data_IF_445933586223
#
_entry.id   IF_445933586223
#
_cell.length_a   1.000
_cell.length_b   1.000
_cell.length_c   1.000
_cell.angle_alpha   90.00
_cell.angle_beta   90.00
_cell.angle_gamma   90.00
#
_symmetry.space_group_name_H-M   'P 1'
#
loop_
_entity.id
_entity.type
_entity.pdbx_description
1 polymer ?
#
# COMPACT_ATOMS: atom_id res chain seq x y z
N UNK A 1 -26.56 110.59 77.41
CA UNK A 1 -25.74 110.31 78.91
C UNK A 1 -24.97 108.79 78.32
N UNK A 2 -25.86 108.20 78.86
CA UNK A 2 -25.56 106.11 78.78
C UNK A 2 -25.90 105.77 77.31
N UNK A 3 -25.95 106.34 76.84
CA UNK A 3 -26.07 105.68 74.73
C UNK A 3 -24.82 106.18 74.39
N UNK A 4 -23.88 107.26 74.41
CA UNK A 4 -22.88 107.89 73.87
C UNK A 4 -21.72 107.10 74.64
N UNK A 5 -21.91 106.73 76.13
CA UNK A 5 -20.74 105.65 76.63
C UNK A 5 -20.71 104.55 75.71
N UNK A 6 -21.79 103.74 75.35
CA UNK A 6 -21.96 102.45 75.54
C UNK A 6 -21.26 102.33 73.58
N UNK A 7 -21.89 103.42 73.01
CA UNK A 7 -21.21 103.46 71.74
C UNK A 7 -19.61 103.68 71.36
N UNK A 8 -19.05 104.29 72.75
CA UNK A 8 -17.46 104.58 72.46
C UNK A 8 -16.95 103.58 73.20
N UNK A 9 -17.59 102.77 73.95
CA UNK A 9 -16.98 101.62 74.60
C UNK A 9 -16.95 100.24 73.20
N UNK A 10 -17.87 99.79 72.54
CA UNK A 10 -18.20 99.10 71.30
C UNK A 10 -17.20 99.58 70.50
N UNK A 11 -16.80 101.04 70.27
CA UNK A 11 -16.30 101.43 69.08
C UNK A 11 -14.53 101.43 69.73
N UNK A 12 -14.27 101.20 70.62
CA UNK A 12 -12.60 100.98 71.53
C UNK A 12 -12.62 98.93 71.47
N UNK A 13 -13.57 98.71 71.67
CA UNK A 13 -13.58 97.39 71.61
C UNK A 13 -13.35 96.99 69.92
N UNK A 14 -14.06 97.16 69.80
CA UNK A 14 -13.96 97.43 67.60
C UNK A 14 -12.22 97.15 67.09
N UNK A 15 -11.13 98.43 67.93
CA UNK A 15 -10.51 98.97 67.48
C UNK A 15 -9.14 97.96 68.29
N UNK A 16 -9.62 97.77 69.67
CA UNK A 16 -8.57 96.60 70.15
C UNK A 16 -8.87 94.84 69.68
N UNK A 17 -9.87 94.86 69.01
CA UNK A 17 -10.21 93.74 68.36
C UNK A 17 -9.66 93.74 67.10
N UNK A 18 -9.28 94.59 66.19
CA UNK A 18 -9.02 94.75 65.42
C UNK A 18 -7.41 95.24 65.26
N UNK A 19 -6.73 95.43 66.43
CA UNK A 19 -5.17 95.43 66.66
C UNK A 19 -4.84 94.02 67.24
N UNK A 20 -6.08 93.65 67.85
CA UNK A 20 -5.64 91.72 68.27
C UNK A 20 -5.47 90.72 67.48
N UNK A 21 -6.25 90.92 66.05
CA UNK A 21 -6.13 90.13 64.87
C UNK A 21 -5.19 90.55 63.66
N UNK A 22 -5.20 91.79 63.82
CA UNK A 22 -4.22 92.12 62.73
C UNK A 22 -2.96 92.40 63.50
N UNK A 23 -2.44 91.86 64.83
CA UNK A 23 -1.32 91.71 65.37
C UNK A 23 -0.06 90.93 64.82
N UNK A 24 1.12 91.38 64.65
CA UNK A 24 2.26 90.49 63.77
C UNK A 24 1.96 88.99 64.85
N UNK A 25 1.90 88.86 66.03
CA UNK A 25 1.56 87.31 66.47
C UNK A 25 0.51 86.59 66.20
N UNK A 26 -0.50 87.50 66.18
CA UNK A 26 -1.22 86.48 65.65
C UNK A 26 -1.33 86.00 63.90
N UNK A 27 -0.87 87.29 63.07
CA UNK A 27 -0.69 87.07 61.81
C UNK A 27 0.35 85.63 61.49
N UNK A 28 1.44 85.62 62.26
CA UNK A 28 2.75 84.70 62.13
C UNK A 28 2.01 83.51 62.77
N UNK A 29 1.28 83.21 64.18
CA UNK A 29 0.28 82.27 64.54
C UNK A 29 -0.19 81.56 62.97
N UNK A 30 -1.40 82.67 62.55
CA UNK A 30 -2.21 82.00 61.62
C UNK A 30 -1.60 81.42 60.69
N UNK A 31 -0.31 82.24 59.99
CA UNK A 31 0.91 81.75 58.69
C UNK A 31 1.50 80.65 59.01
N UNK A 32 1.82 80.40 60.23
CA UNK A 32 2.77 78.98 60.78
C UNK A 32 1.91 77.88 60.54
N UNK A 33 0.33 77.73 61.23
CA UNK A 33 -0.89 77.02 61.20
C UNK A 33 -1.29 76.52 59.56
N UNK A 34 -1.33 77.75 59.04
CA UNK A 34 -1.39 77.50 57.58
C UNK A 34 -0.53 76.59 56.66
N UNK A 35 0.80 77.11 56.66
CA UNK A 35 1.86 76.82 56.25
C UNK A 35 2.12 75.49 56.58
N UNK A 36 1.93 75.03 57.88
CA UNK A 36 1.80 73.44 58.18
C UNK A 36 0.61 72.40 57.87
N UNK A 37 -0.53 73.37 57.72
CA UNK A 37 -1.44 72.54 57.25
C UNK A 37 -1.48 71.89 55.80
N UNK A 38 -1.07 73.30 54.66
CA UNK A 38 -0.56 73.48 53.48
C UNK A 38 0.62 72.10 53.27
N UNK A 39 1.39 72.44 54.23
CA UNK A 39 2.86 70.97 53.72
C UNK A 39 2.42 69.94 54.17
N UNK A 40 1.86 69.22 55.33
CA UNK A 40 1.23 68.45 55.70
C UNK A 40 -0.01 67.66 54.10
N UNK A 41 -0.49 68.81 54.17
CA UNK A 41 -1.28 68.10 52.64
C UNK A 41 -0.77 67.78 51.56
N UNK A 42 -0.26 68.76 51.15
CA UNK A 42 0.88 68.30 49.80
C UNK A 42 1.75 67.23 50.29
N UNK A 43 2.23 66.96 51.02
CA UNK A 43 3.05 65.48 51.61
C UNK A 43 2.20 64.47 51.81
N UNK A 44 1.26 64.73 52.40
CA UNK A 44 0.11 63.47 51.74
C UNK A 44 0.01 63.04 50.41
N UNK A 45 -0.73 64.20 49.58
CA UNK A 45 -0.81 64.12 48.50
C UNK A 45 0.24 63.31 47.61
N UNK A 46 1.41 63.72 47.98
CA UNK A 46 2.62 63.14 47.35
C UNK A 46 2.71 61.91 47.53
N UNK A 47 3.02 61.59 48.85
CA UNK A 47 2.93 59.95 49.50
C UNK A 47 1.74 58.95 48.53
N UNK A 48 0.67 59.37 48.63
CA UNK A 48 -0.50 58.82 48.09
C UNK A 48 -0.36 58.56 46.59
N UNK A 49 -0.07 60.13 46.08
CA UNK A 49 0.08 59.50 44.13
C UNK A 49 1.10 59.02 43.93
N UNK A 50 2.07 59.03 44.83
CA UNK A 50 3.72 58.24 44.56
C UNK A 50 2.93 56.55 44.88
N UNK A 51 2.61 56.18 45.71
CA UNK A 51 2.47 54.91 46.25
C UNK A 51 1.20 54.19 45.12
N UNK A 52 -0.26 55.08 45.05
CA UNK A 52 -1.27 54.52 44.33
C UNK A 52 -0.75 54.64 42.89
N UNK A 53 -0.22 55.50 42.37
CA UNK A 53 -0.03 56.33 41.01
C UNK A 53 1.14 55.95 40.10
N UNK A 54 2.34 56.27 41.03
CA UNK A 54 3.28 56.29 40.32
C UNK A 54 4.31 54.62 40.41
N UNK A 55 4.36 54.34 41.83
CA UNK A 55 4.97 53.41 41.78
C UNK A 55 4.26 52.13 40.77
N UNK A 56 2.75 51.54 40.91
CA UNK A 56 2.24 51.03 40.39
C UNK A 56 2.37 50.90 38.38
N UNK A 57 2.23 52.10 38.00
CA UNK A 57 2.54 52.64 36.65
C UNK A 57 3.68 52.11 36.36
N UNK A 58 4.98 52.55 37.20
CA UNK A 58 6.23 52.10 36.87
C UNK A 58 6.51 50.66 37.30
N UNK A 59 5.34 49.26 38.18
CA UNK A 59 5.81 48.48 37.74
C UNK A 59 5.16 47.90 36.84
N UNK A 60 3.80 48.15 36.23
CA UNK A 60 3.17 47.72 35.46
C UNK A 60 4.01 47.87 34.01
N UNK A 61 4.64 49.17 34.16
CA UNK A 61 5.43 49.01 32.46
C UNK A 61 6.36 48.46 32.81
N UNK A 62 7.37 48.39 33.76
CA UNK A 62 8.43 47.21 33.59
C UNK A 62 8.18 45.72 33.23
N UNK A 63 6.84 45.48 34.16
CA UNK A 63 6.04 44.09 33.87
C UNK A 63 5.89 43.76 32.02
N UNK A 64 5.45 44.91 31.63
CA UNK A 64 4.67 44.89 30.39
C UNK A 64 6.39 44.81 29.43
N UNK A 65 7.21 45.27 29.61
CA UNK A 65 8.73 45.30 29.05
C UNK A 65 9.53 44.18 28.99
N UNK A 66 9.20 43.59 30.15
CA UNK A 66 9.74 42.03 30.70
C UNK A 66 9.02 41.00 29.89
N UNK A 67 7.79 41.38 29.96
CA UNK A 67 6.73 40.00 28.60
C UNK A 67 7.22 40.45 27.53
N UNK A 68 7.59 42.04 27.00
CA UNK A 68 7.81 41.73 25.33
C UNK A 68 9.04 41.32 25.24
N UNK A 69 10.02 41.55 25.88
CA UNK A 69 11.20 40.97 25.62
C UNK A 69 11.53 39.78 25.77
N UNK A 70 10.76 38.85 26.78
CA UNK A 70 10.35 37.55 26.52
C UNK A 70 10.11 36.87 24.86
N UNK A 71 8.95 37.46 24.71
CA UNK A 71 7.94 37.22 23.61
C UNK A 71 8.72 37.61 22.35
N UNK A 72 9.19 39.01 22.25
CA UNK A 72 10.24 38.82 21.31
C UNK A 72 11.57 37.98 21.08
N UNK A 73 12.24 37.60 22.33
CA UNK A 73 13.40 36.68 22.21
C UNK A 73 12.78 35.44 22.03
N UNK A 74 11.60 34.42 22.39
CA UNK A 74 11.03 33.34 22.04
C UNK A 74 10.37 33.65 20.80
N UNK A 75 10.05 34.00 20.15
CA UNK A 75 9.77 34.38 18.71
C UNK A 75 10.94 34.37 18.48
N UNK A 76 11.81 35.19 18.15
CA UNK A 76 13.28 35.47 17.60
C UNK A 76 14.33 33.56 17.79
N UNK A 77 13.91 33.09 18.81
CA UNK A 77 14.43 31.72 18.31
C UNK A 77 13.88 30.66 17.84
N UNK A 78 12.25 31.04 17.96
CA UNK A 78 11.29 29.96 16.83
C UNK A 78 12.09 30.14 15.88
N UNK A 79 11.93 31.79 15.24
CA UNK A 79 12.55 32.29 13.65
C UNK A 79 13.60 31.67 13.64
N UNK A 80 15.01 31.90 14.38
CA UNK A 80 16.29 31.03 13.47
C UNK A 80 15.96 29.56 13.95
N UNK A 81 15.31 28.84 14.65
CA UNK A 81 15.69 27.30 14.31
C UNK A 81 14.39 26.71 13.09
N UNK A 82 14.00 27.62 12.58
CA UNK A 82 13.17 27.60 11.45
C UNK A 82 13.82 27.96 10.39
N UNK A 83 14.62 29.06 9.98
CA UNK A 83 15.80 29.41 8.95
C UNK A 83 16.82 28.73 8.91
N UNK A 84 17.35 27.95 10.12
CA UNK A 84 18.44 26.97 10.32
C UNK A 84 17.73 25.47 9.76
N UNK A 85 16.66 25.19 9.89
CA UNK A 85 16.36 24.24 9.48
C UNK A 85 16.11 24.01 7.94
N UNK A 86 15.35 25.21 7.30
CA UNK A 86 15.46 25.19 5.71
C UNK A 86 16.96 25.82 5.07
N UNK A 87 17.91 25.82 5.98
CA UNK A 87 19.07 26.15 5.16
C UNK A 87 19.91 24.56 5.46
N UNK A 88 19.63 23.68 6.56
CA UNK A 88 20.16 22.80 6.37
C UNK A 88 19.34 21.84 5.06
N UNK A 89 17.95 22.34 5.38
CA UNK A 89 17.38 21.18 3.47
C UNK A 89 18.26 21.61 2.54
N UNK A 90 17.91 22.85 2.11
CA UNK A 90 18.57 23.60 1.25
C UNK A 90 19.92 22.75 0.59
N UNK A 91 20.83 22.76 1.80
CA UNK A 91 22.55 22.10 1.32
C UNK A 91 22.07 21.22 1.41
N UNK A 92 20.88 20.01 2.22
CA UNK A 92 21.05 18.53 1.93
C UNK A 92 20.88 18.50 0.31
N UNK A 93 19.94 18.69 -0.22
CA UNK A 93 19.27 19.24 -1.28
C UNK A 93 20.09 19.92 -2.32
N UNK A 94 20.82 20.59 -2.48
CA UNK A 94 21.74 21.23 -3.10
C UNK A 94 23.59 19.91 -3.26
N UNK A 95 23.59 19.47 -1.92
CA UNK A 95 24.58 18.32 -2.05
C UNK A 95 24.08 17.15 -3.02
N UNK A 96 22.87 16.65 -2.64
CA UNK A 96 21.97 15.43 -3.13
C UNK A 96 22.02 16.18 -4.88
N UNK A 97 21.69 17.01 -5.11
CA UNK A 97 21.99 17.18 -6.40
C UNK A 97 23.08 17.85 -7.21
N UNK A 98 24.24 18.35 -6.48
CA UNK A 98 25.88 17.99 -6.75
C UNK A 98 26.18 16.69 -6.77
N UNK A 99 26.18 15.51 -5.90
CA UNK A 99 26.67 14.40 -5.98
C UNK A 99 25.68 13.59 -6.84
N UNK A 100 24.60 13.96 -7.31
CA UNK A 100 24.04 12.91 -8.29
C UNK A 100 23.20 14.16 -9.62
N UNK A 101 23.93 14.59 -10.20
CA UNK A 101 23.38 15.16 -11.25
C UNK A 101 22.52 14.79 -12.04
N UNK A 102 22.77 13.69 -12.71
CA UNK A 102 22.63 13.23 -13.04
C UNK A 102 21.33 12.10 -13.16
N UNK A 103 20.61 12.21 -12.01
CA UNK A 103 19.62 10.88 -11.32
C UNK A 103 18.54 10.98 -11.83
N UNK A 104 18.28 12.60 -12.33
CA UNK A 104 17.32 12.78 -12.89
C UNK A 104 17.05 12.15 -14.21
N UNK A 105 18.15 12.16 -15.10
CA UNK A 105 18.14 11.84 -16.48
C UNK A 105 18.44 10.30 -16.79
N UNK A 106 18.80 9.92 -15.50
CA UNK A 106 19.09 8.49 -15.67
C UNK A 106 17.24 7.63 -15.21
N UNK A 107 16.73 8.43 -14.60
CA UNK A 107 15.16 8.04 -13.68
C UNK A 107 14.76 8.56 -15.28
N UNK A 108 14.81 8.96 -15.65
CA UNK A 108 14.02 9.33 -17.24
C UNK A 108 14.44 8.20 -18.15
N UNK A 109 15.90 8.04 -18.14
CA UNK A 109 16.00 7.15 -19.00
C UNK A 109 15.71 5.76 -19.13
N UNK A 110 15.90 5.44 -17.75
CA UNK A 110 15.16 4.00 -17.19
C UNK A 110 13.68 3.87 -17.26
N UNK A 111 12.71 5.07 -16.99
CA UNK A 111 11.33 4.97 -17.52
C UNK A 111 11.16 4.76 -19.23
N UNK A 112 11.74 5.26 -19.53
CA UNK A 112 11.95 4.96 -21.42
C UNK A 112 11.99 4.17 -21.92
N UNK A 113 13.40 3.23 -21.22
CA UNK A 113 13.08 1.93 -20.89
C UNK A 113 12.48 1.08 -20.68
N UNK A 114 11.78 1.32 -19.25
CA UNK A 114 10.54 0.19 -19.08
C UNK A 114 9.30 0.78 -20.12
N UNK A 115 9.18 2.28 -20.62
CA UNK A 115 7.80 1.87 -21.73
C UNK A 115 8.24 1.45 -22.90
N UNK A 116 9.58 1.28 -23.22
CA UNK A 116 9.66 0.74 -24.67
C UNK A 116 9.61 -0.61 -24.57
N UNK A 117 10.26 -1.21 -23.05
CA UNK A 117 10.49 -3.28 -23.07
C UNK A 117 8.89 -3.26 -23.22
N UNK A 118 7.83 -2.76 -22.28
CA UNK A 118 6.35 -2.81 -22.32
C UNK A 118 5.99 -3.18 -23.69
N UNK A 119 5.93 -1.95 -24.77
CA UNK A 119 5.56 -2.15 -25.60
C UNK A 119 6.18 -3.01 -26.94
N UNK A 120 7.45 -3.09 -26.37
CA UNK A 120 7.87 -5.14 -27.30
C UNK A 120 7.45 -5.70 -26.81
N UNK A 121 7.34 -6.18 -25.22
CA UNK A 121 6.72 -7.39 -24.97
C UNK A 121 4.90 -7.36 -25.56
N UNK A 122 4.42 -6.27 -25.43
CA UNK A 122 2.95 -6.35 -26.27
C UNK A 122 2.87 -6.68 -27.53
N UNK A 123 3.55 -6.17 -28.27
CA UNK A 123 4.16 -6.29 -30.08
C UNK A 123 3.95 -7.90 -29.61
N UNK A 124 5.14 -8.27 -29.59
CA UNK A 124 5.63 -9.68 -29.58
C UNK A 124 4.28 -10.12 -29.08
N UNK A 125 3.46 -10.03 -28.70
CA UNK A 125 2.89 -11.08 -28.00
C UNK A 125 1.61 -10.83 -28.73
N UNK A 126 0.82 -10.05 -29.59
CA UNK A 126 0.47 -9.78 -30.42
C UNK A 126 0.55 -10.17 -32.10
N UNK A 127 1.60 -10.19 -32.07
CA UNK A 127 2.23 -10.88 -33.33
C UNK A 127 2.53 -12.01 -33.06
N UNK A 128 2.56 -13.28 -32.27
CA UNK A 128 2.47 -14.45 -31.77
C UNK A 128 1.19 -14.62 -32.09
N UNK A 129 0.15 -14.11 -30.84
CA UNK A 129 -0.77 -14.43 -31.52
C UNK A 129 -1.81 -14.42 -32.89
N UNK A 130 -1.14 -13.34 -33.36
CA UNK A 130 -1.70 -13.15 -35.05
C UNK A 130 -1.35 -14.67 -35.70
N UNK A 131 -0.11 -14.85 -35.86
CA UNK A 131 0.58 -15.75 -36.49
C UNK A 131 0.30 -17.38 -36.36
N UNK A 132 -0.49 -17.43 -35.08
CA UNK A 132 -0.85 -18.54 -34.53
C UNK A 132 -1.93 -18.78 -35.03
N UNK A 133 -2.87 -17.72 -34.77
CA UNK A 133 -4.17 -17.72 -35.42
C UNK A 133 -4.17 -18.04 -36.49
N UNK A 134 -3.41 -17.55 -37.63
CA UNK A 134 -3.28 -17.96 -39.03
C UNK A 134 -3.19 -19.07 -39.56
N UNK A 135 -1.91 -19.45 -38.81
CA UNK A 135 -1.58 -21.13 -39.32
C UNK A 135 -2.39 -21.97 -38.71
N UNK A 136 -2.92 -21.80 -37.40
CA UNK A 136 -4.01 -22.69 -37.03
C UNK A 136 -4.60 -22.75 -38.01
N UNK A 137 -5.51 -21.46 -38.44
CA UNK A 137 -6.33 -21.74 -38.86
C UNK A 137 -6.51 -22.01 -40.81
N UNK A 138 -5.49 -21.58 -40.88
CA UNK A 138 -5.16 -22.48 -42.50
C UNK A 138 -4.40 -23.88 -42.30
N UNK A 139 -3.68 -24.08 -41.26
CA UNK A 139 -3.67 -25.93 -41.29
C UNK A 139 -5.50 -26.34 -41.16
N UNK A 140 -6.11 -26.15 -40.67
CA UNK A 140 -7.54 -26.51 -39.90
C UNK A 140 -8.20 -26.27 -41.80
N UNK A 141 -8.49 -25.76 -42.53
CA UNK A 141 -8.84 -25.59 -43.62
C UNK A 141 -8.09 -26.50 -44.53
N UNK A 142 -6.81 -26.56 -44.47
CA UNK A 142 -6.13 -27.48 -45.36
C UNK A 142 -6.67 -29.08 -44.40
N UNK A 143 -6.83 -29.42 -43.72
CA UNK A 143 -7.21 -30.85 -43.02
C UNK A 143 -8.14 -30.78 -43.25
N UNK A 144 -9.26 -29.90 -43.31
CA UNK A 144 -10.68 -30.27 -43.85
C UNK A 144 -11.01 -30.38 -45.66
N UNK A 145 -10.19 -29.90 -46.22
CA UNK A 145 -10.17 -30.44 -47.71
C UNK A 145 -9.62 -31.64 -47.94
N UNK A 146 -8.34 -31.88 -47.23
CA UNK A 146 -7.75 -33.31 -47.13
C UNK A 146 -9.16 -34.62 -46.89
N UNK A 147 -9.66 -34.42 -45.70
CA UNK A 147 -10.71 -35.10 -44.94
C UNK A 147 -11.63 -35.20 -46.47
N UNK A 148 -11.91 -34.00 -46.81
CA UNK A 148 -13.29 -34.26 -47.79
C UNK A 148 -12.95 -34.84 -49.00
N UNK A 149 -11.49 -34.20 -49.24
CA UNK A 149 -11.06 -35.31 -50.37
C UNK A 149 -11.24 -37.10 -50.33
N UNK A 150 -10.55 -37.29 -48.83
CA UNK A 150 -10.23 -38.67 -48.45
C UNK A 150 -11.73 -39.39 -48.26
N UNK A 151 -12.83 -38.63 -47.88
CA UNK A 151 -13.86 -39.04 -47.81
C UNK A 151 -14.63 -39.24 -49.41
N UNK A 152 -14.43 -38.57 -49.76
CA UNK A 152 -15.27 -38.36 -51.73
C UNK A 152 -14.51 -39.26 -51.76
N UNK A 153 -13.02 -39.63 -51.79
CA UNK A 153 -12.77 -40.76 -52.47
C UNK A 153 -13.30 -42.42 -52.17
N UNK A 154 -13.01 -42.60 -50.51
CA UNK A 154 -13.49 -43.82 -50.02
C UNK A 154 -15.13 -44.07 -50.05
N UNK A 155 -15.87 -43.12 -49.96
CA UNK A 155 -17.22 -42.90 -50.23
C UNK A 155 -17.60 -43.34 -51.51
N UNK A 156 -16.88 -42.93 -52.94
CA UNK A 156 -16.93 -42.96 -54.01
C UNK A 156 -16.12 -44.42 -54.41
N UNK A 157 -15.51 -45.31 -54.02
CA UNK A 157 -15.36 -46.55 -53.93
C UNK A 157 -15.98 -47.29 -53.01
N UNK A 158 -16.56 -47.27 -52.28
CA UNK A 158 -17.46 -47.77 -51.19
C UNK A 158 -18.78 -47.84 -51.82
N UNK A 159 -19.55 -46.55 -52.44
CA UNK A 159 -20.82 -46.89 -52.97
C UNK A 159 -20.41 -47.64 -54.68
N UNK A 160 -19.52 -47.41 -55.51
CA UNK A 160 -19.10 -48.39 -56.33
C UNK A 160 -19.00 -49.92 -55.82
N UNK A 161 -18.71 -49.92 -55.15
CA UNK A 161 -18.22 -51.33 -54.51
C UNK A 161 -19.69 -51.94 -54.24
N UNK A 162 -20.72 -50.96 -53.43
CA UNK A 162 -21.91 -51.24 -53.11
C UNK A 162 -23.19 -51.73 -54.23
N UNK A 163 -23.07 -50.85 -55.11
CA UNK A 163 -23.37 -50.77 -55.77
C UNK A 163 -23.38 -52.12 -57.26
N UNK A 164 -22.12 -51.94 -57.26
CA UNK A 164 -21.64 -53.40 -58.03
C UNK A 164 -22.32 -54.97 -56.69
N UNK A 165 -22.16 -54.81 -55.79
CA UNK A 165 -22.59 -56.03 -55.09
C UNK A 165 -23.96 -55.76 -54.82
N UNK A 166 -24.67 -54.73 -54.73
CA UNK A 166 -26.25 -54.41 -54.71
C UNK A 166 -26.55 -55.11 -56.41
N UNK A 167 -25.67 -54.88 -57.57
CA UNK A 167 -26.62 -55.35 -58.67
C UNK A 167 -26.29 -57.02 -58.63
N UNK A 168 -25.09 -57.47 -58.14
CA UNK A 168 -24.66 -58.64 -57.96
C UNK A 168 -26.05 -59.20 -57.22
N UNK A 169 -26.28 -59.27 -55.88
CA UNK A 169 -27.47 -59.48 -55.34
C UNK A 169 -28.87 -59.31 -55.62
N UNK A 170 -28.99 -58.40 -56.98
CA UNK A 170 -30.37 -58.36 -57.04
C UNK A 170 -30.45 -59.36 -58.47
N UNK A 171 -29.38 -59.71 -59.09
CA UNK A 171 -29.25 -60.77 -59.76
C UNK A 171 -29.20 -62.10 -59.15
N UNK A 172 -28.64 -62.18 -58.20
CA UNK A 172 -28.29 -63.27 -56.98
C UNK A 172 -30.32 -63.55 -56.34
N UNK A 173 -30.82 -63.00 -56.17
CA UNK A 173 -31.75 -62.52 -55.09
C UNK A 173 -32.76 -63.16 -55.46
N UNK A 174 -33.28 -62.74 -57.39
CA UNK A 174 -34.04 -63.03 -58.09
C UNK A 174 -33.82 -65.05 -58.26
N UNK A 175 -32.43 -65.28 -57.91
CA UNK A 175 -32.14 -66.86 -57.84
C UNK A 175 -32.23 -67.81 -56.84
N UNK A 176 -32.05 -67.01 -55.62
CA UNK A 176 -32.17 -67.27 -54.15
C UNK A 176 -32.91 -66.48 -53.17
N UNK A 177 -33.92 -66.33 -53.51
CA UNK A 177 -35.28 -66.20 -51.85
C UNK A 177 -35.26 -67.41 -51.09
N UNK A 178 -34.01 -67.66 -50.08
CA UNK A 178 -34.31 -68.60 -49.02
C UNK A 178 -32.94 -68.41 -48.37
N UNK A 179 -33.18 -68.29 -46.88
CA UNK A 179 -32.33 -68.64 -45.71
C UNK A 179 -31.38 -67.53 -45.54
N UNK A 180 -32.06 -66.63 -44.33
CA UNK A 180 -31.71 -65.97 -43.58
C UNK A 180 -30.22 -65.84 -42.93
N UNK A 181 -29.84 -64.69 -42.34
CA UNK A 181 -29.17 -63.56 -40.91
C UNK A 181 -27.47 -63.40 -41.46
N UNK A 182 -27.46 -62.69 -40.76
CA UNK A 182 -26.46 -62.01 -39.75
C UNK A 182 -25.96 -60.58 -39.36
N UNK A 183 -25.83 -60.38 -38.48
CA UNK A 183 -25.37 -58.96 -38.05
C UNK A 183 -23.76 -58.57 -37.95
N UNK A 184 -22.99 -57.14 -37.77
CA UNK A 184 -21.55 -57.47 -37.15
C UNK A 184 -21.77 -56.04 -35.97
N UNK A 185 -20.97 -56.16 -35.44
CA UNK A 185 -20.20 -55.37 -34.09
C UNK A 185 -19.59 -54.63 -34.15
N UNK A 186 -20.18 -53.39 -33.27
CA UNK A 186 -19.77 -52.05 -33.41
C UNK A 186 -18.24 -51.79 -31.81
N UNK A 187 -17.13 -51.42 -32.69
CA UNK A 187 -16.04 -51.39 -32.05
C UNK A 187 -15.93 -50.07 -31.44
N UNK A 188 -15.56 -49.73 -29.91
CA UNK A 188 -16.26 -48.54 -29.29
C UNK A 188 -14.75 -48.04 -29.48
N UNK A 189 -14.31 -46.26 -29.76
CA UNK A 189 -13.59 -45.67 -29.48
C UNK A 189 -12.63 -45.72 -27.96
N UNK A 190 -11.51 -45.04 -27.48
CA UNK A 190 -11.37 -45.20 -26.28
C UNK A 190 -11.67 -43.58 -26.13
N UNK A 191 -12.26 -44.15 -24.69
CA UNK A 191 -12.53 -42.79 -23.65
C UNK A 191 -11.64 -41.66 -23.26
N UNK A 192 -11.92 -40.29 -23.28
CA UNK A 192 -11.33 -39.54 -23.10
C UNK A 192 -10.96 -39.57 -21.35
N UNK A 193 -9.68 -40.24 -20.46
CA UNK A 193 -9.75 -40.50 -19.53
C UNK A 193 -9.30 -38.96 -18.67
N UNK A 194 -10.01 -38.30 -17.84
CA UNK A 194 -9.46 -37.63 -16.69
C UNK A 194 -8.11 -37.76 -16.24
N UNK A 195 -7.65 -37.02 -15.85
CA UNK A 195 -5.41 -37.16 -15.13
C UNK A 195 -5.41 -37.58 -13.90
N UNK A 196 -6.82 -37.63 -13.44
CA UNK A 196 -6.95 -37.72 -11.56
C UNK A 196 -6.42 -39.50 -11.31
N UNK A 197 -7.01 -40.21 -11.87
CA UNK A 197 -6.73 -41.37 -11.07
C UNK A 197 -5.16 -42.22 -11.78
N UNK A 198 -4.69 -41.82 -12.66
CA UNK A 198 -3.20 -41.34 -13.18
C UNK A 198 -2.07 -40.65 -11.94
N UNK A 199 -3.01 -39.49 -11.53
CA UNK A 199 -1.88 -38.84 -10.85
C UNK A 199 -2.07 -39.54 -8.77
N UNK A 200 -3.24 -40.27 -8.72
CA UNK A 200 -3.31 -41.25 -7.73
C UNK A 200 -2.12 -42.36 -7.93
N UNK A 201 -2.26 -42.98 -8.59
CA UNK A 201 -1.43 -44.26 -9.01
C UNK A 201 0.19 -43.85 -8.64
N UNK A 202 0.66 -42.36 -9.18
CA UNK A 202 1.79 -41.69 -9.11
C UNK A 202 2.08 -41.42 -7.60
N UNK A 203 1.33 -41.25 -6.97
CA UNK A 203 1.63 -40.64 -5.19
C UNK A 203 1.50 -41.69 -4.71
N UNK A 204 0.57 -43.36 -4.84
CA UNK A 204 0.33 -44.51 -4.16
C UNK A 204 2.11 -44.90 -4.26
N UNK A 205 2.99 -44.76 -5.61
CA UNK A 205 3.72 -45.28 -5.48
C UNK A 205 5.02 -44.20 -5.24
N UNK A 206 5.00 -43.38 -4.58
CA UNK A 206 5.80 -42.58 -4.04
C UNK A 206 6.58 -41.52 -5.02
N UNK A 207 6.14 -41.06 -5.93
CA UNK A 207 6.11 -40.51 -7.17
C UNK A 207 5.84 -38.74 -7.14
N UNK A 208 5.75 -38.22 -5.81
CA UNK A 208 5.80 -37.12 -5.31
C UNK A 208 5.96 -36.39 -6.65
N UNK A 209 6.92 -36.05 -7.09
CA UNK A 209 7.30 -34.97 -7.52
C UNK A 209 6.64 -35.36 -9.61
N UNK A 210 6.91 -36.72 -10.10
CA UNK A 210 6.30 -36.57 -10.94
C UNK A 210 4.70 -36.56 -11.03
N UNK A 211 3.71 -37.04 -9.80
CA UNK A 211 2.54 -36.49 -9.40
C UNK A 211 2.55 -34.56 -9.42
N UNK A 212 3.69 -34.16 -8.48
CA UNK A 212 2.94 -32.59 -9.14
C UNK A 212 3.01 -31.36 -9.95
N UNK A 213 4.41 -32.41 -11.38
CA UNK A 213 4.62 -31.57 -12.54
C UNK A 213 3.39 -32.30 -13.46
N UNK A 214 2.92 -33.53 -13.40
CA UNK A 214 1.51 -33.77 -14.27
C UNK A 214 0.00 -32.95 -13.49
N UNK A 215 -0.19 -32.07 -12.09
CA UNK A 215 -0.94 -31.45 -11.94
C UNK A 215 -0.85 -30.29 -12.30
N UNK A 216 0.48 -30.10 -12.12
CA UNK A 216 0.70 -28.52 -12.50
C UNK A 216 1.02 -28.12 -14.19
N UNK A 217 1.17 -29.13 -15.02
CA UNK A 217 1.32 -29.27 -16.33
C UNK A 217 -0.21 -29.32 -17.06
N UNK A 218 -1.21 -29.31 -16.09
CA UNK A 218 -2.51 -29.42 -16.68
C UNK A 218 -3.08 -28.27 -16.40
N UNK A 219 -2.49 -27.21 -15.72
CA UNK A 219 -2.98 -25.74 -15.91
C UNK A 219 -4.27 -25.54 -14.77
N UNK A 220 -4.60 -26.63 -14.67
CA UNK A 220 -5.96 -26.69 -13.74
C UNK A 220 -5.86 -26.78 -12.24
N UNK A 221 -5.93 -25.80 -11.39
CA UNK A 221 -5.75 -25.78 -10.01
C UNK A 221 -6.58 -26.52 -9.24
N UNK A 222 -8.05 -26.78 -9.57
CA UNK A 222 -8.68 -28.13 -9.03
C UNK A 222 -7.56 -29.06 -8.87
N UNK A 223 -7.10 -29.42 -10.11
CA UNK A 223 -5.91 -30.26 -10.07
C UNK A 223 -4.70 -30.79 -8.90
N UNK A 224 -4.25 -29.39 -9.30
CA UNK A 224 -2.96 -29.09 -8.19
C UNK A 224 -3.42 -28.72 -6.63
N UNK A 225 -4.78 -28.53 -6.45
CA UNK A 225 -5.28 -28.48 -4.96
C UNK A 225 -6.01 -30.00 -4.97
N UNK A 226 -6.52 -30.93 -5.49
CA UNK A 226 -5.88 -32.04 -5.33
C UNK A 226 -5.29 -32.97 -4.90
N UNK A 227 -3.87 -32.87 -5.46
CA UNK A 227 -2.47 -33.35 -4.74
C UNK A 227 -2.44 -32.52 -3.49
N UNK A 228 -2.21 -31.71 -3.78
CA UNK A 228 -1.94 -30.67 -2.09
C UNK A 228 -2.60 -31.32 -0.88
N UNK A 229 -4.32 -31.63 -1.08
CA UNK A 229 -4.77 -32.07 0.12
C UNK A 229 -4.70 -33.80 0.05
N UNK A 230 -4.09 -34.41 -0.82
CA UNK A 230 -3.59 -35.58 -0.87
C UNK A 230 -2.66 -36.35 -0.23
N UNK A 231 -1.39 -35.45 -0.86
CA UNK A 231 -0.12 -35.97 -0.10
C UNK A 231 0.24 -35.20 1.24
N UNK A 232 0.62 -35.87 2.29
CA UNK A 232 1.67 -35.23 3.43
C UNK A 232 2.33 -34.28 3.36
N UNK A 233 2.27 -33.92 3.66
CA UNK A 233 2.62 -31.76 3.57
C UNK A 233 4.29 -32.56 4.61
N UNK A 234 4.55 -33.34 5.08
CA UNK A 234 5.71 -34.32 6.36
C UNK A 234 6.71 -35.19 4.74
N UNK A 235 5.84 -35.39 3.84
CA UNK A 235 6.09 -36.48 3.22
C UNK A 235 7.64 -35.44 2.02
N UNK A 236 6.75 -34.07 1.60
CA UNK A 236 6.83 -33.26 0.56
C UNK A 236 7.98 -32.17 0.78
N UNK A 237 7.96 -31.81 2.00
CA UNK A 237 8.70 -30.68 2.50
C UNK A 237 10.09 -30.64 3.38
N UNK A 238 9.63 -31.68 4.28
CA UNK A 238 10.52 -32.13 5.76
C UNK A 238 11.66 -33.46 4.93
N UNK A 239 11.80 -33.78 3.80
CA UNK A 239 12.72 -34.69 3.51
C UNK A 239 13.87 -33.76 2.99
N UNK A 240 14.90 -34.59 3.41
CA UNK A 240 16.07 -34.12 2.82
C UNK A 240 16.83 -34.47 1.93
N UNK A 241 17.46 -34.69 0.53
CA UNK A 241 16.95 -33.40 -0.47
C UNK A 241 15.07 -33.65 -0.63
N UNK A 242 14.65 -32.13 -0.78
CA UNK A 242 13.43 -32.14 -1.13
C UNK A 242 12.98 -32.84 -2.46
N UNK A 243 11.85 -33.82 -2.72
CA UNK A 243 11.79 -34.43 -3.21
C UNK A 243 10.82 -33.80 -4.59
N UNK A 244 10.57 -32.32 -4.24
CA UNK A 244 10.04 -32.03 -5.45
C UNK A 244 11.12 -30.57 -6.26
N UNK A 245 10.96 -31.06 -7.67
CA UNK A 245 12.13 -30.35 -8.11
C UNK A 245 11.89 -29.09 -8.01
N UNK A 246 13.26 -27.74 -8.49
CA UNK A 246 13.40 -26.61 -8.27
C UNK A 246 11.80 -25.96 -9.10
N UNK A 247 11.87 -25.96 -10.51
CA UNK A 247 10.34 -25.76 -11.62
C UNK A 247 9.28 -26.06 -10.57
N UNK A 248 9.31 -27.28 -10.13
CA UNK A 248 8.35 -27.83 -9.50
C UNK A 248 7.28 -26.35 -8.33
N UNK A 249 8.76 -26.57 -7.58
CA UNK A 249 8.92 -25.84 -6.42
C UNK A 249 8.31 -24.25 -7.06
N UNK A 250 8.99 -23.76 -7.95
CA UNK A 250 8.49 -22.27 -8.28
C UNK A 250 6.59 -22.23 -9.09
N UNK A 251 6.41 -23.44 -9.83
CA UNK A 251 5.47 -22.89 -10.43
C UNK A 251 4.14 -23.41 -9.31
N UNK A 252 4.73 -24.36 -8.27
CA UNK A 252 3.89 -24.76 -7.29
C UNK A 252 3.53 -22.97 -6.48
N UNK A 253 4.37 -22.19 -6.39
CA UNK A 253 4.43 -21.02 -5.71
C UNK A 253 3.41 -20.16 -6.23
N UNK A 254 3.70 -20.32 -7.80
CA UNK A 254 3.32 -19.45 -8.89
C UNK A 254 1.54 -20.12 -9.11
N UNK A 255 1.13 -20.62 -9.13
CA UNK A 255 -0.23 -21.31 -9.13
C UNK A 255 -0.92 -21.07 -8.19
N UNK A 256 -0.49 -20.95 -6.51
CA UNK A 256 -1.69 -21.41 -5.51
C UNK A 256 -1.21 -19.98 -5.37
N UNK A 257 -0.62 -18.86 -5.87
CA UNK A 257 -0.65 -17.66 -5.37
C UNK A 257 -1.48 -16.63 -6.39
N UNK A 258 -1.95 -17.16 -7.34
CA UNK A 258 -2.92 -16.84 -7.97
C UNK A 258 -4.25 -16.68 -7.42
N UNK A 259 -5.07 -17.62 -6.58
CA UNK A 259 -6.19 -17.20 -5.98
C UNK A 259 -5.76 -17.69 -4.74
N UNK A 260 -5.61 -16.93 -3.70
CA UNK A 260 -5.60 -17.44 -2.19
C UNK A 260 -7.05 -16.94 -1.34
N UNK A 261 -8.13 -16.79 -1.94
CA UNK A 261 -9.58 -16.86 -1.43
C UNK A 261 -9.98 -18.20 -0.66
N UNK A 262 -9.43 -19.45 -1.27
CA UNK A 262 -10.05 -20.76 -1.32
C UNK A 262 -8.90 -20.95 -0.65
N UNK A 263 -9.46 -22.27 0.41
CA UNK A 263 -8.15 -23.23 1.11
C UNK A 263 -6.99 -22.44 1.49
N UNK A 264 -7.34 -20.95 2.21
CA UNK A 264 -6.35 -20.40 2.37
C UNK A 264 -5.04 -20.90 2.98
N UNK A 265 -5.50 -21.30 4.44
CA UNK A 265 -4.43 -21.76 5.27
C UNK A 265 -3.62 -22.88 3.97
N UNK A 266 -4.04 -23.90 3.66
CA UNK A 266 -3.49 -24.98 2.62
C UNK A 266 -2.32 -24.60 2.07
N UNK A 267 -2.83 -23.68 1.14
CA UNK A 267 -1.72 -22.72 0.30
C UNK A 267 -1.15 -21.90 0.70
N UNK A 268 -1.34 -21.10 1.78
CA UNK A 268 -0.03 -20.46 2.49
C UNK A 268 0.96 -21.63 2.87
N UNK A 269 0.42 -22.53 3.40
CA UNK A 269 1.08 -23.78 4.68
C UNK A 269 2.23 -24.25 3.22
N UNK A 270 1.61 -24.65 1.93
CA UNK A 270 2.45 -25.30 0.74
C UNK A 270 3.09 -24.06 0.43
N UNK A 271 2.78 -22.99 -0.04
CA UNK A 271 3.23 -21.58 -0.67
C UNK A 271 4.93 -21.49 0.42
N UNK A 272 5.04 -21.51 1.62
CA UNK A 272 5.65 -21.83 3.18
C UNK A 272 6.84 -22.98 2.44
N UNK A 273 6.34 -24.22 2.42
CA UNK A 273 7.05 -25.16 2.25
C UNK A 273 7.90 -25.08 1.17
N UNK A 274 7.15 -24.80 0.01
CA UNK A 274 7.82 -24.07 -1.16
C UNK A 274 9.39 -23.83 -1.14
N UNK A 275 8.79 -22.53 -0.62
CA UNK A 275 9.92 -20.88 -0.83
C UNK A 275 11.11 -21.36 0.26
N UNK A 276 11.24 -22.32 1.32
CA UNK A 276 11.95 -22.53 2.22
C UNK A 276 12.76 -23.66 1.75
N UNK A 277 12.34 -24.46 0.74
CA UNK A 277 13.37 -25.56 -0.27
C UNK A 277 13.75 -25.25 -1.63
N UNK A 278 13.48 -23.49 -2.06
CA UNK A 278 13.87 -23.12 -3.01
C UNK A 278 15.60 -23.03 -2.64
N UNK A 279 16.48 -23.00 -3.90
CA UNK A 279 17.59 -22.82 -3.98
C UNK A 279 18.24 -21.68 -5.22
N UNK A 280 18.59 -20.83 -4.25
CA UNK A 280 18.61 -19.39 -5.28
C UNK A 280 19.91 -19.62 -6.30
N UNK A 281 21.08 -20.66 -5.93
CA UNK A 281 21.99 -20.53 -6.84
C UNK A 281 21.44 -22.00 -8.09
N UNK A 282 20.09 -22.36 -8.07
CA UNK A 282 19.76 -23.30 -9.14
C UNK A 282 19.85 -22.35 -10.60
N UNK A 283 20.18 -22.49 -11.64
CA UNK A 283 20.15 -22.21 -12.75
C UNK A 283 18.05 -21.21 -13.30
N UNK A 284 17.79 -22.20 -13.04
CA UNK A 284 16.00 -22.48 -13.93
C UNK A 284 15.54 -21.50 -12.90
N UNK A 285 15.91 -21.54 -11.62
CA UNK A 285 15.59 -21.16 -10.07
C UNK A 285 15.59 -19.24 -10.72
N UNK A 286 16.75 -18.74 -10.52
CA UNK A 286 17.35 -17.56 -11.25
C UNK A 286 16.71 -16.80 -12.09
N UNK A 287 16.58 -17.74 -13.49
CA UNK A 287 16.17 -16.87 -14.49
C UNK A 287 14.31 -16.44 -14.07
N UNK A 288 13.81 -17.44 -13.21
CA UNK A 288 12.21 -17.09 -13.19
C UNK A 288 11.77 -16.62 -11.91
N UNK A 289 12.92 -16.79 -10.77
CA UNK A 289 12.57 -15.77 -9.27
C UNK A 289 12.17 -14.90 -8.82
N UNK A 290 12.44 -13.84 -9.65
CA UNK A 290 12.02 -12.56 -9.57
C UNK A 290 11.05 -12.09 -9.88
N UNK A 291 10.50 -12.74 -10.72
CA UNK A 291 9.25 -12.26 -11.83
C UNK A 291 8.14 -13.18 -10.85
N UNK A 292 8.40 -14.74 -10.35
CA UNK A 292 7.76 -15.12 -9.53
C UNK A 292 7.18 -14.90 -8.20
N UNK A 293 8.41 -14.41 -7.90
CA UNK A 293 8.49 -13.91 -6.48
C UNK A 293 8.01 -12.28 -6.11
N UNK A 294 7.93 -11.97 -7.51
CA UNK A 294 7.43 -10.32 -7.00
C UNK A 294 6.25 -10.45 -7.81
N UNK A 295 5.27 -11.30 -8.39
CA UNK A 295 3.68 -12.07 -8.52
C UNK A 295 3.13 -12.25 -6.95
N UNK A 296 4.15 -13.18 -6.34
CA UNK A 296 3.63 -13.69 -5.32
C UNK A 296 3.22 -12.45 -4.10
N UNK A 297 4.27 -11.66 -4.13
CA UNK A 297 4.38 -10.27 -2.98
C UNK A 297 2.95 -9.55 -3.45
N UNK A 298 2.59 -9.45 -4.83
CA UNK A 298 1.35 -8.49 -5.23
C UNK A 298 -0.01 -9.11 -5.03
N UNK A 299 0.05 -10.42 -5.42
CA UNK A 299 -1.20 -11.10 -4.98
C UNK A 299 -1.57 -11.35 -3.53
N UNK A 300 -0.34 -11.77 -2.26
CA UNK A 300 -0.38 -11.28 -1.00
C UNK A 300 -0.78 -10.31 -0.31
N UNK A 301 -0.30 -9.11 -0.92
CA UNK A 301 -0.87 -8.05 -0.97
C UNK A 301 -1.86 -7.36 -0.96
N UNK A 302 -2.49 -7.73 -2.01
CA UNK A 302 -3.80 -7.78 -2.58
C UNK A 302 -4.94 -8.80 -1.67
N UNK A 303 -4.68 -9.84 -1.60
CA UNK A 303 -5.31 -10.63 -0.63
C UNK A 303 -5.72 -10.03 0.47
N UNK A 304 -4.52 -9.67 1.32
CA UNK A 304 -4.68 -9.27 2.86
C UNK A 304 -5.04 -7.86 2.90
N UNK A 305 -4.79 -7.53 1.84
CA UNK A 305 -5.51 -5.71 2.17
C UNK A 305 -7.21 -5.64 2.17
N UNK A 306 -7.98 -6.94 1.58
CA UNK A 306 -9.13 -6.91 1.57
C UNK A 306 -9.61 -7.81 2.75
N UNK A 307 -8.69 -8.45 3.08
CA UNK A 307 -8.44 -10.21 4.67
C UNK A 307 -7.75 -9.36 5.55
N UNK A 308 -8.00 -7.92 6.33
CA UNK A 308 -7.08 -7.79 7.45
C UNK A 308 -6.90 -9.01 8.49
N UNK A 309 -7.53 -9.80 8.61
CA UNK A 309 -7.38 -11.07 10.04
C UNK A 309 -6.14 -11.94 9.62
N UNK A 310 -6.22 -11.50 8.29
CA UNK A 310 -4.93 -12.85 7.59
C UNK A 310 -4.01 -12.30 7.31
N UNK A 311 -3.45 -10.92 7.87
CA UNK A 311 -2.21 -10.46 8.00
C UNK A 311 -1.29 -11.13 8.66
N UNK A 312 -1.17 -11.29 9.74
CA UNK A 312 -0.53 -12.71 10.52
C UNK A 312 0.02 -14.11 9.88
N UNK A 313 -1.14 -14.41 9.38
CA UNK A 313 -0.69 -15.77 8.67
C UNK A 313 -0.29 -15.83 7.70
N UNK A 314 -0.10 -14.83 6.57
CA UNK A 314 1.15 -14.13 5.23
C UNK A 314 2.14 -13.35 5.97
N UNK A 315 2.68 -13.43 7.48
CA UNK A 315 3.68 -12.71 7.36
C UNK A 315 5.04 -13.02 7.42
N UNK A 316 4.74 -14.46 7.33
CA UNK A 316 6.61 -15.02 7.19
C UNK A 316 6.38 -15.02 5.30
N UNK A 317 5.10 -15.78 4.77
CA UNK A 317 5.22 -15.63 3.50
C UNK A 317 5.86 -14.03 2.50
N UNK A 318 5.44 -13.05 3.46
CA UNK A 318 5.55 -11.55 2.72
C UNK A 318 7.31 -11.62 3.10
N UNK A 319 7.69 -11.51 4.41
CA UNK A 319 9.24 -11.74 4.88
C UNK A 319 9.76 -12.02 3.80
N UNK A 320 9.53 -13.38 3.94
CA UNK A 320 10.55 -14.40 3.13
C UNK A 320 10.77 -14.00 1.65
N UNK A 321 9.51 -13.60 1.26
CA UNK A 321 9.17 -12.99 -0.66
C UNK A 321 10.50 -12.02 -0.20
N UNK A 322 10.14 -10.73 0.41
CA UNK A 322 10.96 -9.50 0.31
C UNK A 322 12.82 -10.55 0.39
N UNK A 323 13.28 -11.17 1.05
CA UNK A 323 14.47 -11.45 1.42
C UNK A 323 15.15 -12.14 0.12
N UNK A 324 13.91 -12.99 -0.88
CA UNK A 324 14.32 -13.77 -1.91
C UNK A 324 14.52 -12.66 -2.63
N UNK A 325 13.86 -11.31 -3.09
CA UNK A 325 14.08 -10.33 -3.96
C UNK A 325 15.35 -9.40 -3.65
N UNK A 326 15.72 -9.32 -2.42
CA UNK A 326 17.29 -8.85 -2.16
C UNK A 326 18.44 -9.76 -1.93
#
# INVERSE_FOLDING_TARGET
>A
MVELTSAAIDSLRKDDIAKMVFSQQTIDAFGMVAGNAVSTSVQAAYSETSQSIIIPSFERATRALMHQVNDAFQNGKGELLGQLYTQLDQVTQNQFEARFPNVFELQQMTDSFQSLAERMLSHVQATIKMHLESELQSSLLGMQEMIAHYLMEAVGEEVSMAVKEMGNRISDSVLNATRSESKPVIQVMPNLQEPKPQILQLLQQGQINTAFDMALSACNLEMVMFVCETVNFSEVFEKTPCPLQQRVLLSLIQQLSIDLGSNTELKNKFIQGAMVNLDKSDPVVQDHLTSVIFALVKHVEAFVEKHPRMIHQFKMVRLAAKALII
#
